data_IF_476853500006
#
_entry.id   IF_476853500006
#
_cell.length_a   1.000
_cell.length_b   1.000
_cell.length_c   1.000
_cell.angle_alpha   90.00
_cell.angle_beta   90.00
_cell.angle_gamma   90.00
#
_symmetry.space_group_name_H-M   'P 1'
#
loop_
_entity.id
_entity.type
_entity.pdbx_description
1 polymer ?
#
# COMPACT_ATOMS: atom_id res chain seq x y z
N UNK A 1 25.18 -24.31 42.68
CA UNK A 1 23.21 -24.91 43.13
C UNK A 1 23.48 -25.92 41.60
N UNK A 2 22.84 -27.01 41.53
CA UNK A 2 22.52 -28.05 41.02
C UNK A 2 21.47 -27.59 39.55
N UNK A 3 22.08 -28.46 38.38
CA UNK A 3 21.27 -28.16 37.26
C UNK A 3 20.19 -29.49 37.39
N UNK A 4 19.30 -28.95 36.94
CA UNK A 4 17.85 -30.22 36.68
C UNK A 4 17.33 -30.29 35.12
N UNK A 5 17.71 -31.32 34.54
CA UNK A 5 17.14 -31.49 32.97
C UNK A 5 15.93 -32.00 32.99
N UNK A 6 14.86 -31.27 32.19
CA UNK A 6 13.94 -32.30 32.06
C UNK A 6 14.08 -32.99 30.76
N UNK A 7 14.37 -33.71 30.42
CA UNK A 7 14.31 -34.87 29.40
C UNK A 7 13.20 -35.88 29.70
N UNK A 8 12.32 -36.12 29.12
CA UNK A 8 11.05 -37.00 28.76
C UNK A 8 11.51 -37.77 27.38
N UNK A 9 12.03 -38.97 27.42
CA UNK A 9 12.09 -39.57 25.76
C UNK A 9 10.26 -40.38 26.05
N UNK A 10 9.83 -41.15 25.12
CA UNK A 10 10.66 -42.35 24.35
C UNK A 10 9.33 -43.09 25.03
N UNK A 11 8.48 -44.08 24.74
CA UNK A 11 7.68 -44.51 23.27
C UNK A 11 6.28 -44.58 23.39
N UNK A 12 5.06 -45.12 22.47
CA UNK A 12 5.51 -46.70 21.59
C UNK A 12 4.31 -46.44 20.31
N UNK A 13 4.65 -46.66 19.02
CA UNK A 13 3.88 -47.62 18.45
C UNK A 13 2.45 -47.51 18.59
N UNK A 14 1.72 -47.45 17.47
CA UNK A 14 1.04 -48.11 16.82
C UNK A 14 -0.11 -47.85 15.76
N UNK A 15 0.32 -48.89 14.54
CA UNK A 15 -0.13 -48.25 13.25
C UNK A 15 -1.14 -49.40 13.09
N UNK A 16 -2.47 -49.35 12.92
CA UNK A 16 -2.76 -50.37 11.83
C UNK A 16 -3.61 -49.43 10.11
N UNK A 17 -2.80 -50.34 9.03
CA UNK A 17 -3.26 -50.22 7.78
C UNK A 17 -5.11 -50.46 7.67
N UNK A 18 -6.44 -49.69 7.01
CA UNK A 18 -7.18 -51.08 6.42
C UNK A 18 -7.12 -50.24 5.43
N UNK A 19 -7.07 -50.65 4.21
CA UNK A 19 -7.30 -50.06 2.46
C UNK A 19 -8.79 -50.78 2.69
N UNK A 20 -9.86 -49.81 1.85
CA UNK A 20 -10.66 -50.32 1.04
C UNK A 20 -11.90 -49.53 0.40
N UNK A 21 -11.67 -48.87 -0.61
CA UNK A 21 -12.95 -48.74 -1.38
C UNK A 21 -13.91 -48.39 -1.10
N UNK A 22 -14.41 -47.56 -1.75
CA UNK A 22 -15.21 -47.92 -3.38
C UNK A 22 -15.29 -45.97 -4.25
N UNK A 23 -15.02 -46.14 -5.42
CA UNK A 23 -15.59 -45.03 -6.17
C UNK A 23 -16.85 -44.68 -6.63
N UNK A 24 -17.38 -43.23 -6.60
CA UNK A 24 -18.37 -42.75 -7.03
C UNK A 24 -18.08 -41.57 -8.01
N UNK A 25 -18.27 -41.85 -9.22
CA UNK A 25 -18.32 -40.83 -9.94
C UNK A 25 -19.57 -39.93 -10.47
N UNK A 26 -19.35 -38.94 -9.93
CA UNK A 26 -21.05 -37.91 -9.69
C UNK A 26 -21.00 -36.86 -10.28
N UNK A 27 -20.69 -36.88 -11.41
CA UNK A 27 -21.49 -35.00 -12.08
C UNK A 27 -21.81 -34.07 -11.17
N UNK A 28 -20.82 -33.51 -10.28
CA UNK A 28 -21.41 -32.27 -9.69
C UNK A 28 -20.79 -30.63 -10.79
N UNK A 29 -21.85 -30.60 -11.56
CA UNK A 29 -21.49 -28.94 -12.12
C UNK A 29 -20.44 -28.15 -11.05
N UNK A 30 -19.40 -27.83 -11.19
CA UNK A 30 -19.08 -26.49 -10.54
C UNK A 30 -19.53 -25.56 -11.26
N UNK A 31 -20.26 -24.75 -10.57
CA UNK A 31 -20.81 -23.46 -11.43
C UNK A 31 -19.44 -22.87 -10.24
N UNK A 32 -19.23 -21.90 -11.52
CA UNK A 32 -18.24 -21.22 -10.95
C UNK A 32 -18.90 -19.81 -10.99
N UNK A 33 -19.46 -19.62 -9.92
CA UNK A 33 -19.71 -17.99 -9.49
C UNK A 33 -19.01 -17.55 -10.25
N UNK A 34 -19.18 -16.60 -11.81
CA UNK A 34 -18.37 -15.89 -12.37
C UNK A 34 -17.72 -14.73 -11.33
N UNK A 35 -17.15 -14.48 -11.34
CA UNK A 35 -16.07 -13.29 -10.24
C UNK A 35 -16.53 -11.99 -11.60
N UNK A 36 -17.62 -11.93 -10.98
CA UNK A 36 -17.61 -10.49 -12.43
C UNK A 36 -16.58 -9.64 -11.81
N UNK A 37 -16.35 -9.37 -12.96
CA UNK A 37 -15.25 -8.03 -13.01
C UNK A 37 -15.45 -6.84 -13.66
N UNK A 38 -15.94 -6.08 -12.82
CA UNK A 38 -16.23 -4.26 -12.88
C UNK A 38 -15.48 -3.50 -11.82
N UNK A 39 -14.16 -3.95 -11.50
CA UNK A 39 -13.47 -2.39 -10.44
C UNK A 39 -12.57 -1.72 -11.52
N UNK A 40 -12.01 -1.85 -12.42
CA UNK A 40 -10.98 -1.66 -13.39
C UNK A 40 -11.36 -0.46 -14.46
N UNK A 41 -12.40 -0.23 -14.88
CA UNK A 41 -13.49 0.83 -15.49
C UNK A 41 -13.86 1.98 -15.26
N UNK A 42 -14.17 1.64 -13.90
CA UNK A 42 -14.73 2.88 -13.28
C UNK A 42 -13.56 3.80 -12.69
N UNK A 43 -12.97 2.77 -12.16
CA UNK A 43 -11.44 3.59 -11.47
C UNK A 43 -10.61 4.53 -12.20
N UNK A 44 -10.53 4.27 -13.57
CA UNK A 44 -10.09 5.08 -14.77
C UNK A 44 -10.87 6.23 -15.07
N UNK A 45 -12.16 5.81 -15.22
CA UNK A 45 -13.05 7.38 -14.41
C UNK A 45 -13.34 8.33 -13.78
N UNK A 46 -13.43 7.59 -12.58
CA UNK A 46 -12.73 8.33 -11.41
C UNK A 46 -11.26 9.14 -11.83
N UNK A 47 -10.59 8.28 -11.69
CA UNK A 47 -9.14 9.01 -12.17
C UNK A 47 -9.18 10.44 -12.95
N UNK A 48 -9.55 10.16 -13.91
CA UNK A 48 -9.87 11.26 -15.16
C UNK A 48 -10.98 12.47 -14.70
N UNK A 49 -11.68 12.49 -14.07
CA UNK A 49 -12.94 13.18 -13.15
C UNK A 49 -11.93 13.83 -12.39
N UNK A 50 -11.29 13.15 -11.20
CA UNK A 50 -10.85 13.87 -10.49
C UNK A 50 -9.55 14.53 -10.80
N UNK A 51 -9.34 14.30 -11.96
CA UNK A 51 -7.73 14.94 -12.64
C UNK A 51 -8.41 16.06 -13.46
N UNK A 52 -9.53 16.07 -14.22
CA UNK A 52 -9.57 17.59 -14.42
C UNK A 52 -10.47 18.36 -13.39
N UNK A 53 -10.94 18.22 -12.36
CA UNK A 53 -11.75 19.17 -11.02
C UNK A 53 -10.66 19.68 -10.76
N UNK A 54 -9.38 18.97 -10.34
CA UNK A 54 -7.98 19.61 -10.03
C UNK A 54 -7.58 20.76 -11.02
N UNK A 55 -7.49 20.27 -12.61
CA UNK A 55 -6.66 21.71 -13.51
C UNK A 55 -8.15 22.51 -13.08
N UNK A 56 -9.17 22.88 -12.93
CA UNK A 56 -9.78 23.88 -12.78
C UNK A 56 -9.47 24.42 -11.43
N UNK A 57 -8.99 23.34 -10.39
CA UNK A 57 -7.93 24.82 -9.36
C UNK A 57 -6.51 25.62 -9.39
N UNK A 58 -6.37 26.38 -8.85
CA UNK A 58 -5.26 27.58 -9.07
C UNK A 58 -3.94 26.30 -8.57
N UNK A 59 -3.09 27.09 -9.88
CA UNK A 59 -1.81 26.31 -9.58
C UNK A 59 -1.21 26.70 -8.29
N UNK A 60 -0.30 26.34 -7.64
CA UNK A 60 0.06 26.69 -6.29
C UNK A 60 1.72 27.03 -6.95
N UNK A 61 1.96 28.15 -5.75
CA UNK A 61 3.38 28.77 -5.57
C UNK A 61 4.16 27.69 -5.66
N UNK A 62 4.02 26.65 -5.33
CA UNK A 62 5.28 25.43 -4.73
C UNK A 62 5.02 24.88 -6.03
N UNK A 63 6.11 24.47 -6.69
CA UNK A 63 6.32 23.45 -7.50
C UNK A 63 7.13 22.52 -7.59
N UNK A 64 7.47 20.82 -7.93
CA UNK A 64 8.19 20.33 -7.92
C UNK A 64 9.25 20.52 -8.57
N UNK A 65 10.64 20.59 -7.65
CA UNK A 65 11.75 21.02 -8.10
C UNK A 65 12.46 20.39 -9.18
N UNK A 66 11.88 18.91 -9.04
CA UNK A 66 12.53 18.19 -9.93
C UNK A 66 11.77 17.31 -10.97
N UNK A 67 11.65 17.07 -12.19
CA UNK A 67 10.57 17.10 -13.35
C UNK A 67 11.25 15.38 -13.51
N UNK A 68 10.82 14.45 -14.10
CA UNK A 68 10.77 13.51 -14.59
C UNK A 68 11.74 13.67 -15.99
N UNK A 69 12.63 12.90 -15.88
CA UNK A 69 14.16 13.26 -17.13
C UNK A 69 13.23 12.89 -18.55
N UNK A 70 12.51 12.36 -18.49
CA UNK A 70 12.04 11.92 -19.99
C UNK A 70 10.87 12.81 -20.99
N UNK A 71 10.78 13.98 -20.32
CA UNK A 71 10.22 14.53 -20.92
C UNK A 71 8.83 14.78 -21.66
N UNK A 72 8.49 13.57 -21.26
CA UNK A 72 6.76 13.41 -21.76
C UNK A 72 5.38 14.08 -21.10
N UNK A 73 5.87 14.45 -19.72
CA UNK A 73 4.66 14.58 -18.58
C UNK A 73 5.72 15.43 -17.45
N UNK A 74 4.93 16.51 -17.52
CA UNK A 74 5.18 17.76 -16.24
C UNK A 74 4.46 17.20 -14.68
N UNK A 75 5.11 17.17 -13.92
CA UNK A 75 4.60 17.22 -12.38
C UNK A 75 4.15 18.64 -12.35
N UNK A 76 2.62 18.94 -11.95
CA UNK A 76 2.53 20.46 -11.53
C UNK A 76 1.37 20.27 -10.36
N UNK A 77 1.71 20.96 -8.86
CA UNK A 77 1.25 20.93 -8.03
C UNK A 77 -0.15 22.21 -8.18
N UNK A 78 -0.99 21.75 -7.35
CA UNK A 78 -2.49 22.79 -7.58
C UNK A 78 -2.70 22.74 -6.06
N UNK A 79 -4.10 24.07 -6.06
CA UNK A 79 -4.09 24.06 -4.65
C UNK A 79 -5.61 22.83 -4.27
N UNK A 80 -5.55 22.58 -3.21
CA UNK A 80 -6.64 21.26 -3.44
C UNK A 80 -7.58 21.81 -2.86
N UNK A 81 -9.15 21.75 -3.55
CA UNK A 81 -10.42 22.01 -3.92
C UNK A 81 -11.50 20.93 -3.39
N UNK A 82 -10.49 19.64 -3.58
CA UNK A 82 -11.54 18.31 -3.31
C UNK A 82 -12.03 18.03 -2.55
N UNK A 83 -12.92 17.42 -2.02
CA UNK A 83 -13.58 16.32 -1.17
C UNK A 83 -12.78 15.41 -0.81
N UNK A 84 -13.11 15.37 0.54
CA UNK A 84 -12.10 14.16 1.45
C UNK A 84 -12.01 12.91 0.36
N UNK A 85 -12.94 12.22 -0.03
CA UNK A 85 -13.82 11.27 -1.06
C UNK A 85 -12.53 10.96 -2.23
N UNK A 86 -12.69 11.73 -2.81
CA UNK A 86 -12.05 12.35 -4.11
C UNK A 86 -10.52 12.69 -3.14
N UNK A 87 -9.82 13.03 -2.38
CA UNK A 87 -8.41 13.14 -2.35
C UNK A 87 -7.84 12.45 -2.05
N UNK A 88 -7.58 11.31 -2.73
CA UNK A 88 -7.21 10.23 -2.39
C UNK A 88 -5.41 9.94 -2.89
N UNK A 89 -4.95 9.35 -2.20
CA UNK A 89 -2.99 9.55 -3.06
C UNK A 89 -2.98 8.42 -4.04
N UNK A 90 -3.70 8.05 -4.09
CA UNK A 90 -3.92 7.08 -5.78
C UNK A 90 -3.90 7.99 -6.91
N UNK A 91 -4.67 8.77 -6.58
CA UNK A 91 -5.36 9.78 -7.52
C UNK A 91 -4.63 11.48 -7.72
N UNK A 92 -4.33 11.97 -6.48
CA UNK A 92 -3.76 13.39 -6.39
C UNK A 92 -2.31 13.25 -5.93
N UNK A 93 -1.88 12.28 -5.59
CA UNK A 93 -0.44 11.78 -4.74
C UNK A 93 0.89 11.66 -5.36
N UNK A 94 1.95 11.91 -5.25
CA UNK A 94 3.25 11.34 -5.77
C UNK A 94 3.12 9.56 -5.43
N UNK A 95 4.01 9.06 -6.17
CA UNK A 95 4.52 7.73 -6.00
C UNK A 95 6.27 7.63 -5.72
N UNK A 96 6.03 7.49 -4.50
CA UNK A 96 7.64 6.54 -4.35
C UNK A 96 7.97 5.40 -4.88
N UNK A 97 8.97 5.21 -5.77
CA UNK A 97 9.27 4.12 -6.28
C UNK A 97 10.89 3.44 -5.91
N UNK A 98 10.64 2.97 -4.92
CA UNK A 98 12.19 2.41 -4.29
C UNK A 98 12.44 1.13 -4.35
N UNK A 99 13.26 0.29 -5.46
CA UNK A 99 13.62 -0.76 -5.11
C UNK A 99 14.52 -1.22 -4.04
N UNK A 100 13.59 -2.29 -3.41
CA UNK A 100 14.34 -2.62 -2.25
C UNK A 100 14.84 -4.17 -2.64
N UNK A 101 16.02 -4.57 -1.55
CA UNK A 101 16.77 -5.99 -1.74
C UNK A 101 15.42 -6.59 -1.57
N UNK A 102 15.48 -8.23 -1.53
CA UNK A 102 14.64 -9.31 -0.77
C UNK A 102 14.43 -9.48 0.54
N UNK A 103 15.61 -9.32 1.20
CA UNK A 103 16.10 -9.12 2.52
C UNK A 103 15.74 -7.82 3.05
N UNK A 104 15.66 -6.49 2.34
CA UNK A 104 14.96 -5.23 3.06
C UNK A 104 13.28 -5.68 3.51
N UNK A 105 13.13 -5.97 1.86
CA UNK A 105 11.62 -6.09 2.08
C UNK A 105 11.07 -6.97 3.11
N UNK A 106 11.56 -8.33 3.15
CA UNK A 106 11.17 -9.31 4.20
C UNK A 106 11.36 -8.90 5.75
N UNK A 107 12.50 -8.26 5.67
CA UNK A 107 12.22 -7.23 7.36
C UNK A 107 11.08 -6.19 7.55
N UNK A 108 11.09 -5.39 6.60
CA UNK A 108 9.61 -4.43 6.72
C UNK A 108 8.38 -5.42 6.81
N UNK A 109 8.46 -6.71 5.63
CA UNK A 109 7.25 -7.23 6.53
C UNK A 109 6.92 -8.13 7.59
N UNK A 110 8.29 -8.17 8.28
CA UNK A 110 8.44 -9.03 9.63
C UNK A 110 7.91 -7.73 10.81
N UNK A 111 8.74 -6.85 10.18
CA UNK A 111 8.15 -5.54 11.67
C UNK A 111 6.95 -5.33 11.09
N UNK A 112 6.42 -5.36 10.10
CA UNK A 112 4.82 -5.02 10.30
C UNK A 112 3.81 -5.77 10.65
N UNK A 113 3.95 -7.44 10.56
CA UNK A 113 3.67 -8.08 11.28
C UNK A 113 3.83 -8.04 12.83
N UNK A 114 4.67 -7.72 13.24
CA UNK A 114 5.28 -7.10 15.04
C UNK A 114 4.78 -6.62 15.59
N UNK A 115 4.36 -5.39 14.92
CA UNK A 115 4.12 -3.81 15.52
C UNK A 115 2.79 -3.98 15.52
N UNK A 116 1.92 -3.87 17.18
CA UNK A 116 0.75 -4.03 17.58
C UNK A 116 1.17 -2.44 17.69
N UNK A 117 2.02 -1.32 17.68
CA UNK A 117 1.42 0.02 17.85
C UNK A 117 1.13 1.03 16.95
N UNK A 118 0.84 -0.01 15.51
CA UNK A 118 0.71 1.24 14.53
C UNK A 118 -1.08 1.06 14.32
N UNK A 119 -1.57 2.40 13.15
CA UNK A 119 -2.67 1.88 13.07
C UNK A 119 -3.27 1.54 11.57
N UNK A 120 -1.33 1.20 10.95
CA UNK A 120 -1.83 1.05 9.71
C UNK A 120 -2.33 -0.61 9.38
N UNK A 121 -3.42 -0.67 8.17
CA UNK A 121 -4.09 -1.83 8.07
C UNK A 121 -3.79 -2.53 6.57
N UNK A 122 -2.46 -1.52 6.13
CA UNK A 122 -1.63 -2.43 4.91
C UNK A 122 -0.14 -2.34 5.37
N UNK A 123 0.58 -2.75 4.77
CA UNK A 123 2.21 -2.98 4.72
C UNK A 123 2.41 -1.14 3.94
N UNK A 124 1.85 -0.88 2.89
CA UNK A 124 1.83 0.35 2.41
C UNK A 124 1.57 1.25 3.12
N UNK A 125 0.28 1.23 4.08
CA UNK A 125 0.34 2.31 5.33
C UNK A 125 1.27 2.44 6.43
N UNK A 126 1.78 1.55 6.43
CA UNK A 126 2.77 1.23 7.62
C UNK A 126 3.81 1.93 7.39
N UNK A 127 4.34 1.92 5.94
CA UNK A 127 5.71 2.33 5.53
C UNK A 127 5.52 3.84 5.02
N UNK A 128 4.16 4.26 5.17
CA UNK A 128 3.98 5.82 5.03
C UNK A 128 3.96 6.19 6.20
N UNK A 129 3.33 5.82 7.18
CA UNK A 129 3.47 6.29 8.33
C UNK A 129 4.54 6.31 9.36
N UNK A 130 5.77 5.22 8.95
CA UNK A 130 7.24 4.59 9.41
C UNK A 130 7.85 6.43 8.71
N UNK A 131 8.07 6.56 7.59
CA UNK A 131 8.24 7.91 6.81
C UNK A 131 7.96 8.99 7.71
N UNK A 132 6.51 9.19 7.97
CA UNK A 132 5.99 10.22 7.94
C UNK A 132 6.70 10.39 9.47
N UNK A 133 6.80 10.04 10.47
CA UNK A 133 7.13 9.89 12.15
C UNK A 133 8.54 10.30 11.78
N UNK A 134 9.28 9.30 10.74
CA UNK A 134 11.10 9.75 10.89
C UNK A 134 10.61 11.46 10.02
N UNK A 135 10.28 11.89 9.43
CA UNK A 135 9.93 13.17 8.51
C UNK A 135 9.75 14.07 9.78
N UNK A 136 8.51 13.60 10.82
CA UNK A 136 8.20 14.78 12.05
C UNK A 136 9.26 14.65 12.73
N UNK A 137 10.50 13.67 13.14
CA UNK A 137 11.68 13.76 14.05
C UNK A 137 12.73 14.36 13.87
N UNK A 138 12.47 14.78 12.17
CA UNK A 138 14.05 15.48 11.48
C UNK A 138 13.69 17.00 11.38
N UNK A 139 12.25 17.08 10.84
CA UNK A 139 12.12 18.35 10.96
C UNK A 139 11.89 19.31 12.33
N UNK A 140 11.85 20.82 11.93
CA UNK A 140 11.36 21.09 13.38
C UNK A 140 9.54 21.16 13.23
N UNK A 141 8.93 20.89 14.34
CA UNK A 141 7.92 21.37 14.29
C UNK A 141 7.10 22.56 13.55
N UNK A 142 6.99 23.14 13.40
CA UNK A 142 7.11 24.62 12.39
C UNK A 142 7.05 24.44 11.46
N UNK A 143 8.04 23.67 10.74
CA UNK A 143 8.43 23.44 9.12
C UNK A 143 7.36 22.47 8.93
N UNK A 144 7.44 21.16 9.87
CA UNK A 144 7.12 19.96 9.29
C UNK A 144 5.46 20.36 9.36
N UNK A 145 4.62 21.32 10.17
CA UNK A 145 3.13 21.80 10.59
C UNK A 145 3.01 22.45 9.13
N UNK A 146 3.49 23.62 8.67
CA UNK A 146 3.65 24.19 7.46
C UNK A 146 3.27 23.71 6.12
N UNK A 147 4.47 22.25 6.05
CA UNK A 147 4.35 21.30 4.97
C UNK A 147 2.72 20.51 4.86
N UNK A 148 2.70 20.08 6.04
CA UNK A 148 1.56 19.04 6.15
C UNK A 148 0.10 20.22 5.77
N UNK A 149 -0.32 21.33 6.20
CA UNK A 149 -1.26 21.87 6.00
C UNK A 149 -1.25 22.82 4.69
N UNK A 150 -0.05 22.70 4.09
CA UNK A 150 -0.49 23.06 2.31
C UNK A 150 -1.38 22.56 1.44
N UNK A 151 -1.67 21.07 2.11
CA UNK A 151 -2.46 19.86 1.29
C UNK A 151 -2.77 20.05 -0.08
N UNK A 152 -1.37 20.47 -0.79
CA UNK A 152 -1.43 20.16 -2.45
C UNK A 152 -1.94 19.14 -2.93
N UNK A 153 -2.53 18.66 -4.38
CA UNK A 153 -2.81 17.86 -5.31
C UNK A 153 -1.75 17.88 -6.54
N UNK A 154 -0.79 16.53 -6.61
CA UNK A 154 -0.26 16.57 -8.04
C UNK A 154 -0.94 15.90 -9.22
N UNK A 155 -0.71 16.39 -10.31
CA UNK A 155 -1.09 16.07 -11.61
C UNK A 155 0.23 16.21 -12.94
N UNK A 156 0.37 15.18 -13.45
CA UNK A 156 1.45 14.86 -14.90
C UNK A 156 0.48 15.11 -15.63
N UNK A 157 1.07 16.71 -16.32
CA UNK A 157 0.24 16.85 -17.31
C UNK A 157 1.13 17.22 -19.01
N UNK A 158 1.09 16.59 -20.27
CA UNK A 158 1.61 16.22 -21.03
C UNK A 158 2.25 17.37 -21.55
N UNK A 159 3.54 17.31 -21.71
CA UNK A 159 3.79 19.06 -22.82
C UNK A 159 3.19 18.74 -24.21
N UNK A 160 2.69 19.36 -24.75
CA UNK A 160 2.44 19.81 -26.27
C UNK A 160 3.42 19.67 -26.91
#
# INVERSE_FOLDING_TARGET
MAKRPFNIGFDTEESPNVDAFINSAGSGEVVAESVSKPKKSNQIKDRERIRAEVLKSSKSDIQPERQPKNGRSKSVYFENNLNSRDRKPFYVGTAINVPLFVEEFRLIEEAFKGDDSTTATTLTDYIREVLRSKAEAVLSPEKYSEIANQKLNMVSVKEE
#
